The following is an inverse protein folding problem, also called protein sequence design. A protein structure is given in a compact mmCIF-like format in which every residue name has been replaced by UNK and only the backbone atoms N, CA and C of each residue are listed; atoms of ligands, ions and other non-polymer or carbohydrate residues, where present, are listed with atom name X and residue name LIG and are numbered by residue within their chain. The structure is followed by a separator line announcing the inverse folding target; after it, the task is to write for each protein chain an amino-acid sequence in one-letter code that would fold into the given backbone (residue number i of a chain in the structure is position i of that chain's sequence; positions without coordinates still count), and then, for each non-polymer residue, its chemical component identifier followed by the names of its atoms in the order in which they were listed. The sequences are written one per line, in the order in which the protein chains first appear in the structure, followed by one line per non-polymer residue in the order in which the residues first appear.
data_IF_941151036821
#
_entry.id   IF_941151036821
#
_cell.length_a   1.000
_cell.length_b   1.000
_cell.length_c   1.000
_cell.angle_alpha   90.00
_cell.angle_beta   90.00
_cell.angle_gamma   90.00
#
_symmetry.space_group_name_H-M   'P 1'
#
loop_
_entity.id
_entity.type
_entity.pdbx_description
1 polymer ?
#
# COMPACT_ATOMS: atom_id res chain seq x y z
N UNK A 1 9.94 -11.69 5.42
CA UNK A 1 9.26 -11.93 4.39
C UNK A 1 10.12 -12.70 3.87
N UNK A 2 9.64 -14.08 2.64
CA UNK A 2 10.40 -14.53 1.89
C UNK A 2 10.19 -14.87 1.12
N UNK A 3 11.22 -14.23 -0.13
CA UNK A 3 10.75 -13.70 -1.47
C UNK A 3 10.90 -15.49 -2.01
N UNK A 4 10.20 -16.16 -3.14
CA UNK A 4 10.51 -17.24 -3.16
C UNK A 4 11.94 -17.45 -4.32
N UNK A 5 12.22 -18.39 -4.33
CA UNK A 5 13.90 -18.52 -4.94
C UNK A 5 13.14 -18.54 -6.39
N UNK A 6 13.82 -17.52 -7.19
CA UNK A 6 13.63 -17.61 -8.68
C UNK A 6 12.44 -16.21 -9.16
N UNK A 7 12.04 -15.87 -8.25
CA UNK A 7 11.11 -14.31 -8.60
C UNK A 7 12.61 -13.36 -8.55
N UNK A 8 12.65 -12.39 -9.91
CA UNK A 8 12.99 -11.21 -9.66
C UNK A 8 12.85 -10.36 -8.47
N UNK A 9 13.99 -9.84 -8.34
CA UNK A 9 14.66 -9.36 -6.69
C UNK A 9 13.53 -7.56 -6.71
N UNK A 10 13.16 -7.32 -7.91
CA UNK A 10 12.77 -6.07 -8.06
C UNK A 10 11.45 -6.04 -7.68
N UNK A 11 11.09 -5.41 -5.89
CA UNK A 11 9.64 -5.01 -5.61
C UNK A 11 9.60 -3.78 -6.89
N UNK A 12 8.12 -3.90 -7.01
CA UNK A 12 7.24 -2.47 -7.31
C UNK A 12 6.47 -2.17 -6.15
N UNK A 13 6.63 -0.75 -6.28
CA UNK A 13 5.82 -0.14 -5.68
C UNK A 13 4.19 0.07 -5.55
N UNK A 14 2.93 -0.34 -5.46
CA UNK A 14 1.96 -0.97 -5.87
C UNK A 14 1.10 0.06 -4.85
N UNK A 15 1.92 0.67 -3.47
CA UNK A 15 0.74 2.31 -3.19
C UNK A 15 1.49 3.46 -2.39
N UNK A 16 0.81 4.04 -2.90
CA UNK A 16 2.37 5.40 -2.31
C UNK A 16 3.28 5.78 -3.47
N UNK A 17 4.45 6.02 -2.88
CA UNK A 17 5.47 6.65 -3.73
C UNK A 17 5.94 7.97 -3.81
N UNK A 18 5.03 8.72 -3.93
CA UNK A 18 5.07 9.98 -4.28
C UNK A 18 5.37 10.82 -2.99
N UNK A 19 5.83 10.57 -2.15
CA UNK A 19 5.82 11.32 -0.48
C UNK A 19 4.95 11.53 -0.13
N UNK A 20 4.98 12.10 1.26
CA UNK A 20 3.86 11.77 1.98
C UNK A 20 2.80 13.09 2.21
N UNK A 21 1.54 13.10 1.79
CA UNK A 21 0.53 13.96 1.88
C UNK A 21 -1.03 13.13 1.55
N UNK A 22 -1.74 14.23 1.17
CA UNK A 22 -3.11 13.77 1.08
C UNK A 22 -4.11 13.31 -0.37
N UNK A 23 -3.28 13.63 -1.36
CA UNK A 23 -3.81 13.34 -2.33
C UNK A 23 -3.77 11.80 -2.73
N UNK A 24 -4.48 11.37 -3.72
CA UNK A 24 -4.92 10.08 -4.32
C UNK A 24 -4.05 9.03 -4.24
N UNK A 25 -2.52 9.15 -4.39
CA UNK A 25 -1.31 8.69 -5.14
C UNK A 25 -0.35 8.83 -3.85
N UNK A 26 -0.83 9.30 -2.70
CA UNK A 26 0.02 9.65 -1.37
C UNK A 26 -0.93 9.30 -0.42
N UNK A 27 0.06 9.01 1.01
CA UNK A 27 -0.04 8.07 2.30
C UNK A 27 0.42 9.26 3.01
N UNK A 28 -0.26 9.50 4.17
CA UNK A 28 0.58 10.20 5.15
C UNK A 28 0.42 9.16 6.24
N UNK A 29 1.72 8.59 7.17
CA UNK A 29 1.47 8.16 8.78
C UNK A 29 1.05 6.69 8.47
N UNK A 30 0.98 5.50 7.39
CA UNK A 30 0.29 4.94 7.44
C UNK A 30 0.47 3.40 8.70
N UNK A 31 -0.49 3.33 9.26
CA UNK A 31 -0.25 2.53 10.44
C UNK A 31 -0.60 0.75 9.89
N UNK A 32 -1.22 0.92 9.53
CA UNK A 32 -1.43 -0.48 9.07
C UNK A 32 -2.02 -0.98 7.31
N UNK A 33 -1.78 -2.29 6.82
CA UNK A 33 -2.17 -2.69 5.68
C UNK A 33 -2.86 -3.98 6.00
N UNK A 34 -4.17 -4.46 5.00
CA UNK A 34 -4.66 -5.77 4.68
C UNK A 34 -4.86 -6.33 3.15
N UNK A 35 -4.50 -7.36 2.75
CA UNK A 35 -5.40 -7.35 1.62
C UNK A 35 -6.71 -8.50 1.50
N UNK A 36 -7.21 -7.57 0.67
CA UNK A 36 -8.82 -7.55 0.79
C UNK A 36 -8.37 -8.72 -1.01
N UNK A 37 -8.36 -10.28 -0.49
CA UNK A 37 -8.86 -11.36 -1.29
C UNK A 37 -9.42 -11.90 -2.36
N UNK A 38 -10.90 -10.84 -1.60
CA UNK A 38 -11.78 -10.73 -3.02
C UNK A 38 -12.33 -9.75 -4.20
N UNK A 39 -11.06 -8.97 -4.14
CA UNK A 39 -11.09 -7.56 -5.00
C UNK A 39 -9.62 -7.32 -5.10
N UNK A 40 -8.92 -8.16 -4.83
CA UNK A 40 -7.75 -8.17 -4.81
C UNK A 40 -6.97 -6.80 -4.87
N UNK A 41 -7.28 -6.46 -3.72
CA UNK A 41 -6.85 -4.74 -3.61
C UNK A 41 -6.48 -4.64 -2.00
N UNK A 42 -5.32 -3.49 -2.01
CA UNK A 42 -4.62 -3.24 -0.79
C UNK A 42 -5.54 -2.26 0.36
N UNK A 43 -5.84 -2.48 1.21
CA UNK A 43 -6.41 -1.58 2.31
C UNK A 43 -5.57 -0.77 2.92
N UNK A 44 -5.77 0.26 2.85
CA UNK A 44 -4.34 1.11 4.02
C UNK A 44 -4.85 1.82 5.22
N UNK A 45 -4.91 1.76 6.00
CA UNK A 45 -4.99 2.10 7.55
C UNK A 45 -3.97 3.82 7.36
N UNK A 46 -4.55 5.05 6.47
CA UNK A 46 -3.67 6.37 6.46
C UNK A 46 -4.12 7.07 7.47
N UNK A 47 -3.51 6.76 8.20
CA UNK A 47 -3.70 7.52 9.87
C UNK A 47 -3.51 8.78 9.70
N UNK A 48 -2.24 9.23 9.54
CA UNK A 48 -1.98 10.70 9.42
C UNK A 48 -3.19 11.50 8.60
N UNK A 49 -3.95 11.48 7.14
CA UNK A 49 -4.85 11.79 6.74
C UNK A 49 -6.08 11.49 7.28
N UNK A 50 -6.44 10.52 8.30
CA UNK A 50 -7.74 10.15 9.11
C UNK A 50 -8.74 9.47 8.05
N UNK A 51 -7.95 8.52 6.65
CA UNK A 51 -8.88 7.73 6.19
C UNK A 51 -8.33 6.57 5.68
N UNK A 52 -9.41 5.53 5.30
CA UNK A 52 -8.90 4.09 5.07
C UNK A 52 -9.10 4.22 3.52
N UNK A 53 -7.70 3.86 2.86
CA UNK A 53 -8.02 3.92 1.36
C UNK A 53 -8.06 2.51 0.73
N UNK A 54 -8.72 2.18 -0.27
CA UNK A 54 -8.55 1.04 -1.00
C UNK A 54 -7.46 1.19 -2.36
N UNK A 55 -6.40 0.73 -2.32
CA UNK A 55 -5.59 0.43 -3.86
C UNK A 55 -5.69 -0.35 -4.56
N UNK A 56 -6.09 -0.63 -5.82
CA UNK A 56 -6.66 -1.94 -6.92
C UNK A 56 -5.42 -1.74 -8.17
#
# INVERSE_FOLDING_TARGET
MQWKNGHTTNGQVVAGGNGAGNGLNQLDRPADVLIDKETDSLIVCDRGNLRVVRWS
#
